data_IF_676964649245
#
_entry.id   IF_676964649245
#
_cell.length_a   1.000
_cell.length_b   1.000
_cell.length_c   1.000
_cell.angle_alpha   90.00
_cell.angle_beta   90.00
_cell.angle_gamma   90.00
#
_symmetry.space_group_name_H-M   'P 1'
#
loop_
_entity.id
_entity.type
_entity.pdbx_description
1 polymer ?
#
# COMPACT_ATOMS: atom_id res chain seq x y z
N UNK A 1 8.99 13.81 48.26
CA UNK A 1 9.58 12.95 46.62
C UNK A 1 7.90 13.19 46.35
N UNK A 2 7.90 13.43 44.88
CA UNK A 2 6.61 12.77 44.19
C UNK A 2 7.42 11.10 43.89
N UNK A 3 6.32 10.26 44.03
CA UNK A 3 6.38 8.49 44.09
C UNK A 3 6.45 8.23 42.16
N UNK A 4 5.35 8.88 41.89
CA UNK A 4 5.24 9.06 40.24
C UNK A 4 6.81 9.12 39.94
N UNK A 5 7.26 10.24 40.24
CA UNK A 5 8.55 10.66 39.46
C UNK A 5 9.94 9.58 40.04
N UNK A 6 9.60 8.59 41.26
CA UNK A 6 10.82 8.15 41.25
C UNK A 6 10.50 6.79 40.28
N UNK A 7 9.22 6.08 40.44
CA UNK A 7 8.90 5.20 39.45
C UNK A 7 9.21 5.16 37.78
N UNK A 8 8.96 6.62 37.36
CA UNK A 8 9.53 6.83 36.11
C UNK A 8 10.99 6.81 36.08
N UNK A 9 11.51 7.34 36.95
CA UNK A 9 12.94 7.06 36.84
C UNK A 9 13.51 5.72 37.19
N UNK A 10 12.98 5.02 37.74
CA UNK A 10 12.98 3.46 37.49
C UNK A 10 13.16 2.95 36.34
N UNK A 11 11.77 3.21 35.69
CA UNK A 11 11.72 2.75 34.52
C UNK A 11 12.68 2.71 33.77
N UNK A 12 12.72 4.17 33.72
CA UNK A 12 13.95 4.51 32.58
C UNK A 12 15.05 3.75 32.63
N UNK A 13 15.81 3.77 33.81
CA UNK A 13 17.07 3.04 34.04
C UNK A 13 17.02 1.50 33.57
N UNK A 14 15.87 0.96 34.36
CA UNK A 14 15.46 -0.59 33.74
C UNK A 14 15.44 -0.85 32.71
N UNK A 15 15.23 -0.24 31.42
CA UNK A 15 14.59 -0.17 30.21
C UNK A 15 15.29 -1.62 29.53
N UNK A 16 16.61 -1.84 30.21
CA UNK A 16 17.46 -2.66 29.25
C UNK A 16 16.66 -3.93 29.66
N UNK A 17 16.63 -4.36 31.33
CA UNK A 17 16.27 -5.34 31.79
C UNK A 17 15.03 -5.84 31.68
N UNK A 18 13.76 -4.97 31.12
CA UNK A 18 12.21 -4.74 30.98
C UNK A 18 12.37 -5.55 29.04
N UNK A 19 12.95 -4.94 28.76
CA UNK A 19 13.35 -5.17 27.45
C UNK A 19 13.68 -7.08 26.81
N UNK A 20 15.10 -6.99 27.64
CA UNK A 20 15.23 -8.80 27.69
C UNK A 20 14.55 -9.36 28.49
N UNK A 21 13.55 -9.29 29.43
CA UNK A 21 12.14 -9.89 29.83
C UNK A 21 11.64 -9.78 28.47
N UNK A 22 10.92 -9.05 27.86
CA UNK A 22 10.11 -8.82 26.61
C UNK A 22 10.82 -9.95 25.57
N UNK A 23 11.64 -9.87 25.57
CA UNK A 23 12.45 -10.79 24.29
C UNK A 23 12.47 -12.61 24.75
N UNK A 24 12.56 -12.41 25.99
CA UNK A 24 12.34 -13.80 26.75
C UNK A 24 10.52 -14.63 26.69
N UNK A 25 9.44 -13.69 26.63
CA UNK A 25 8.23 -13.73 26.36
C UNK A 25 8.53 -14.26 24.73
N UNK A 26 8.71 -13.75 23.88
CA UNK A 26 8.47 -14.14 22.27
C UNK A 26 8.82 -15.27 21.96
N UNK A 27 9.67 -16.19 22.54
CA UNK A 27 9.34 -18.12 22.55
C UNK A 27 8.49 -18.50 22.58
N UNK A 28 7.13 -18.02 22.75
CA UNK A 28 5.26 -18.21 22.67
C UNK A 28 5.10 -17.79 21.12
N UNK A 29 5.65 -16.72 20.54
CA UNK A 29 4.84 -16.46 19.57
C UNK A 29 5.31 -16.79 18.17
N UNK A 30 4.18 -17.10 17.57
CA UNK A 30 3.92 -17.26 15.96
C UNK A 30 4.38 -16.68 15.16
N UNK A 31 5.34 -16.01 14.48
CA UNK A 31 5.31 -15.23 13.45
C UNK A 31 6.94 -14.68 12.92
N UNK A 32 7.05 -14.81 11.64
CA UNK A 32 8.97 -14.70 11.64
C UNK A 32 9.68 -13.06 12.19
N UNK A 33 8.77 -12.20 12.05
CA UNK A 33 9.41 -11.11 12.58
C UNK A 33 9.71 -11.23 14.43
N UNK A 34 8.51 -11.91 14.87
CA UNK A 34 8.51 -12.15 16.07
C UNK A 34 9.15 -13.44 17.13
N UNK A 35 9.08 -14.39 16.43
CA UNK A 35 9.98 -15.55 16.76
C UNK A 35 11.44 -15.37 16.83
N UNK A 36 11.86 -16.58 18.02
CA UNK A 36 13.54 -16.11 18.79
C UNK A 36 14.44 -16.90 17.73
N UNK A 37 13.83 -17.57 16.50
CA UNK A 37 15.07 -18.33 16.45
C UNK A 37 15.58 -18.43 15.13
N UNK A 38 15.49 -16.57 14.48
CA UNK A 38 16.21 -16.28 13.53
C UNK A 38 16.31 -14.98 13.22
N UNK A 39 15.97 -14.31 14.17
CA UNK A 39 16.74 -12.55 13.94
C UNK A 39 17.88 -12.54 14.04
N UNK A 40 18.01 -11.59 12.84
CA UNK A 40 19.19 -11.11 12.43
C UNK A 40 19.89 -9.95 13.09
N UNK A 41 20.82 -9.76 13.43
CA UNK A 41 21.45 -8.85 14.80
C UNK A 41 21.07 -7.23 14.27
N UNK A 42 20.62 -6.94 13.03
CA UNK A 42 19.88 -5.71 12.24
C UNK A 42 18.73 -5.51 12.98
N UNK A 43 17.49 -6.62 12.96
CA UNK A 43 16.15 -6.72 13.35
C UNK A 43 16.46 -7.04 14.48
N UNK A 44 17.36 -7.22 15.81
CA UNK A 44 17.03 -7.42 16.81
C UNK A 44 17.04 -6.08 17.82
N UNK A 45 18.68 -5.14 16.58
CA UNK A 45 18.52 -3.54 17.66
C UNK A 45 17.50 -3.21 17.55
N UNK A 46 16.92 -3.19 16.04
CA UNK A 46 15.82 -2.61 15.63
C UNK A 46 14.37 -2.89 16.74
N UNK A 47 14.19 -3.96 17.12
CA UNK A 47 13.58 -4.86 18.18
C UNK A 47 13.79 -3.86 19.40
N UNK A 48 14.78 -3.78 20.06
CA UNK A 48 15.53 -3.35 21.06
C UNK A 48 14.98 -1.88 20.99
N UNK A 49 15.48 -1.53 20.36
CA UNK A 49 15.29 0.48 20.26
C UNK A 49 13.33 0.67 20.02
N UNK A 50 12.84 -0.23 19.29
CA UNK A 50 11.48 0.34 19.69
C UNK A 50 10.81 -0.20 20.90
N UNK A 51 11.02 -1.41 21.27
CA UNK A 51 10.82 -1.84 22.81
C UNK A 51 11.21 -0.60 23.68
N UNK A 52 12.58 -0.55 24.01
CA UNK A 52 12.82 0.66 24.69
C UNK A 52 12.35 1.92 24.35
N UNK A 53 11.39 2.48 23.35
CA UNK A 53 10.96 3.13 23.01
C UNK A 53 9.60 3.24 24.03
N UNK A 54 8.91 2.01 23.60
CA UNK A 54 7.75 1.61 24.14
C UNK A 54 7.80 1.73 25.68
N UNK A 55 8.90 1.49 26.38
CA UNK A 55 9.02 1.37 27.77
C UNK A 55 9.09 3.11 28.01
N UNK A 56 9.55 4.40 27.61
CA UNK A 56 9.83 5.66 27.57
C UNK A 56 8.71 6.22 27.37
N UNK A 57 7.79 5.76 26.57
CA UNK A 57 6.33 5.92 26.12
C UNK A 57 5.23 5.76 27.46
N UNK A 58 5.37 4.58 27.84
CA UNK A 58 4.63 4.02 28.37
C UNK A 58 5.20 4.84 29.86
N UNK A 59 6.27 5.14 30.54
CA UNK A 59 6.82 5.37 31.81
C UNK A 59 6.21 6.86 32.04
N UNK A 60 6.27 7.90 30.45
CA UNK A 60 5.97 9.33 30.58
C UNK A 60 4.32 9.17 31.01
N UNK A 61 3.59 8.32 30.61
CA UNK A 61 2.04 8.85 31.63
C UNK A 61 1.84 8.49 33.23
N UNK A 62 3.09 8.50 33.98
CA UNK A 62 3.09 8.42 35.08
C UNK A 62 3.29 9.77 35.56
N UNK A 63 3.74 10.49 34.55
CA UNK A 63 4.42 12.44 34.45
C UNK A 63 2.88 12.71 35.00
N UNK A 64 2.78 14.26 35.68
CA UNK A 64 1.69 15.18 35.37
C UNK A 64 1.59 15.61 34.20
N UNK A 65 2.52 16.17 33.80
CA UNK A 65 2.42 16.97 32.24
C UNK A 65 2.18 15.49 31.35
N UNK A 66 1.06 15.13 30.59
CA UNK A 66 0.75 14.31 29.48
C UNK A 66 0.99 14.84 28.56
N UNK A 67 1.71 16.19 28.20
CA UNK A 67 2.29 16.29 26.64
C UNK A 67 3.33 15.40 25.82
N UNK A 68 4.03 14.93 26.96
CA UNK A 68 5.67 13.85 26.35
C UNK A 68 4.81 12.29 26.28
N UNK A 69 3.92 12.27 26.62
CA UNK A 69 2.81 10.76 26.58
C UNK A 69 2.84 10.74 25.13
N UNK A 70 1.47 11.83 25.46
CA UNK A 70 0.66 12.02 23.59
C UNK A 70 1.80 12.39 22.47
N UNK A 71 2.97 13.30 22.52
CA UNK A 71 4.10 12.97 21.76
C UNK A 71 4.54 11.61 21.32
N UNK A 72 4.87 11.21 22.15
CA UNK A 72 5.64 9.51 21.82
C UNK A 72 4.68 8.83 21.37
N UNK A 73 3.08 8.66 22.17
CA UNK A 73 2.53 7.79 22.14
C UNK A 73 2.44 7.86 20.08
N UNK A 74 2.43 8.82 19.42
CA UNK A 74 1.70 9.65 18.20
C UNK A 74 3.00 8.92 17.45
N UNK A 75 4.36 9.01 17.85
CA UNK A 75 5.79 9.19 17.21
C UNK A 75 5.67 7.99 16.86
N UNK A 76 5.31 6.75 18.20
CA UNK A 76 5.93 5.21 18.32
C UNK A 76 4.76 4.64 17.77
N UNK A 77 3.26 5.06 17.30
CA UNK A 77 2.79 4.48 16.72
C UNK A 77 3.02 4.48 15.05
N UNK A 78 3.35 5.90 14.56
CA UNK A 78 3.57 6.04 13.40
C UNK A 78 5.17 5.14 12.87
N UNK A 79 5.98 5.22 13.41
CA UNK A 79 6.88 4.36 13.14
C UNK A 79 7.11 2.85 12.99
N UNK A 80 6.52 2.59 14.11
CA UNK A 80 6.39 0.98 14.33
C UNK A 80 4.93 0.52 13.47
N UNK A 81 3.93 1.53 13.11
CA UNK A 81 2.97 0.91 12.26
C UNK A 81 3.55 0.97 10.82
N UNK A 82 4.45 2.16 10.85
CA UNK A 82 4.82 2.09 9.32
C UNK A 82 6.06 0.69 8.91
N UNK A 83 6.70 0.49 9.66
CA UNK A 83 7.56 -0.34 9.73
C UNK A 83 7.31 -1.62 9.73
N UNK A 84 6.25 -2.49 10.16
CA UNK A 84 5.38 -3.41 9.98
C UNK A 84 4.31 -3.68 8.87
N UNK A 85 3.77 -2.75 8.05
CA UNK A 85 3.35 -2.68 6.91
C UNK A 85 4.41 -2.60 5.99
N UNK A 86 5.30 -2.22 6.07
CA UNK A 86 6.74 -2.06 4.70
C UNK A 86 7.58 -3.86 5.40
N UNK A 87 7.01 -4.44 6.50
CA UNK A 87 7.42 -6.02 6.44
C UNK A 87 6.32 -7.05 6.24
N UNK A 88 4.90 -6.59 6.23
CA UNK A 88 4.15 -7.98 5.64
C UNK A 88 3.90 -8.25 7.16
N UNK A 89 4.20 -7.16 8.26
CA UNK A 89 3.58 -8.18 9.39
C UNK A 89 2.33 -8.34 9.72
N UNK A 90 1.52 -9.11 10.30
CA UNK A 90 0.16 -9.57 10.41
C UNK A 90 -0.42 -8.54 11.62
N UNK A 91 -1.33 -7.88 11.71
CA UNK A 91 -2.02 -6.57 13.20
C UNK A 91 -1.51 -7.45 14.05
N UNK A 92 -2.29 -8.76 14.17
CA UNK A 92 -2.29 -9.47 15.31
C UNK A 92 -1.44 -10.21 15.87
N UNK A 93 -0.05 -9.91 15.22
CA UNK A 93 1.28 -10.65 15.81
C UNK A 93 1.94 -9.46 16.00
N UNK A 94 1.39 -8.03 16.27
CA UNK A 94 2.00 -7.46 16.68
C UNK A 94 1.12 -6.43 18.06
N UNK A 95 -0.01 -6.94 18.63
CA UNK A 95 -0.49 -7.04 19.47
C UNK A 95 -0.29 -7.32 20.37
N UNK A 96 0.01 -8.90 20.12
CA UNK A 96 0.49 -10.30 20.55
C UNK A 96 1.25 -9.67 21.48
N UNK A 97 2.86 -9.11 20.84
CA UNK A 97 3.88 -8.20 21.31
C UNK A 97 3.63 -7.32 21.82
N UNK A 98 2.53 -6.27 21.79
CA UNK A 98 2.15 -5.25 22.37
C UNK A 98 1.60 -6.02 24.20
N UNK A 99 1.25 -6.71 23.91
CA UNK A 99 0.59 -7.48 25.15
C UNK A 99 1.82 -8.30 26.15
N UNK A 100 2.44 -8.50 25.51
CA UNK A 100 3.81 -9.28 26.03
C UNK A 100 4.52 -7.79 26.78
N UNK A 101 4.69 -7.18 25.92
CA UNK A 101 5.20 -5.20 26.74
C UNK A 101 4.12 -5.12 27.16
N UNK A 102 3.09 -5.61 27.61
CA UNK A 102 2.44 -5.03 29.02
C UNK A 102 3.33 -5.65 30.68
N UNK A 103 3.27 -6.98 30.24
CA UNK A 103 3.21 -7.51 31.33
C UNK A 103 4.69 -7.69 31.53
N UNK A 104 5.86 -7.52 30.53
CA UNK A 104 7.21 -7.20 31.10
C UNK A 104 7.37 -5.78 31.75
N UNK A 105 6.48 -5.06 31.27
CA UNK A 105 6.59 -3.43 31.99
C UNK A 105 6.02 -3.72 33.11
N UNK A 106 4.27 -4.53 33.57
CA UNK A 106 4.49 -4.20 34.72
C UNK A 106 4.65 -5.67 35.84
N UNK A 107 5.49 -6.51 35.71
CA UNK A 107 6.58 -6.96 36.46
C UNK A 107 7.48 -5.73 36.99
N UNK A 108 8.10 -4.94 35.81
CA UNK A 108 9.02 -4.37 36.81
C UNK A 108 8.22 -3.08 37.93
N UNK A 109 7.23 -2.48 37.59
CA UNK A 109 6.19 -1.97 38.38
C UNK A 109 6.41 -2.75 39.86
N UNK A 110 5.71 -3.84 39.84
CA UNK A 110 5.59 -4.98 41.11
C UNK A 110 7.15 -4.95 41.38
N UNK A 111 8.15 -5.30 40.94
CA UNK A 111 9.51 -4.99 41.40
C UNK A 111 9.88 -4.00 42.28
N UNK A 112 9.59 -2.54 41.42
CA UNK A 112 9.89 -1.21 42.06
C UNK A 112 9.10 -1.40 43.68
N UNK A 113 7.75 -1.58 43.57
CA UNK A 113 6.92 -1.60 44.28
C UNK A 113 7.13 -2.54 45.39
N UNK A 114 7.80 -3.86 45.75
CA UNK A 114 8.25 -4.74 46.53
C UNK A 114 9.81 -4.11 47.00
N UNK A 115 10.36 -3.39 46.37
CA UNK A 115 11.52 -2.82 46.53
C UNK A 115 11.47 -1.24 47.63
N UNK A 116 10.20 -0.80 47.36
CA UNK A 116 10.12 -0.01 47.91
C UNK A 116 8.61 0.47 48.85
N UNK A 117 8.28 -1.22 49.98
CA UNK A 117 7.18 -0.91 50.73
C UNK A 117 7.10 -0.02 51.45
N UNK A 118 7.97 0.53 52.22
CA UNK A 118 7.74 1.51 52.90
C UNK A 118 7.05 2.69 52.79
N UNK A 119 7.51 3.35 51.36
CA UNK A 119 6.83 4.26 50.85
C UNK A 119 5.65 4.37 49.75
N UNK A 120 5.19 2.83 49.50
CA UNK A 120 4.28 2.81 48.23
C UNK A 120 3.02 1.85 48.88
N UNK A 121 2.15 2.96 49.30
CA UNK A 121 0.89 2.76 49.27
C UNK A 121 0.12 1.65 48.12
N UNK A 122 -0.73 0.60 48.96
CA UNK A 122 -1.78 -0.17 47.75
C UNK A 122 -2.89 1.14 46.98
N UNK A 123 -2.76 2.00 47.39
CA UNK A 123 -3.84 3.20 46.31
C UNK A 123 -2.39 3.55 45.24
N UNK A 124 -1.29 3.64 45.84
CA UNK A 124 -0.64 4.00 44.29
C UNK A 124 -0.67 2.95 43.44
N UNK A 125 -0.25 1.36 43.95
CA UNK A 125 0.03 0.41 43.42
C UNK A 125 -1.06 0.23 42.09
N UNK A 126 -2.69 0.39 42.76
CA UNK A 126 -3.59 0.34 42.15
C UNK A 126 -3.93 1.34 41.20
N UNK A 127 -3.71 2.62 41.53
CA UNK A 127 -3.37 3.98 40.33
C UNK A 127 -2.39 3.57 39.30
N UNK A 128 -1.41 2.83 39.63
CA UNK A 128 -0.32 2.75 38.73
C UNK A 128 -0.67 1.37 37.94
N UNK A 129 -1.62 0.83 38.45
CA UNK A 129 -1.92 -0.49 37.40
C UNK A 129 -2.97 0.02 36.16
N UNK A 130 -4.11 0.70 36.94
CA UNK A 130 -5.36 1.81 36.01
C UNK A 130 -4.16 2.57 34.93
N UNK A 131 -3.42 3.28 35.24
CA UNK A 131 -2.36 3.81 34.26
C UNK A 131 -1.78 3.09 33.50
N UNK A 132 -1.11 1.94 33.54
CA UNK A 132 -0.51 1.16 32.91
C UNK A 132 -1.71 0.36 31.80
N UNK A 133 -2.68 -0.07 32.89
CA UNK A 133 -3.23 -0.64 31.25
C UNK A 133 -3.97 0.65 30.27
N UNK A 134 -4.76 1.19 30.97
CA UNK A 134 -4.87 2.52 29.87
C UNK A 134 -4.20 3.07 29.16
N UNK A 135 -2.83 3.54 29.38
CA UNK A 135 -1.73 3.42 28.20
C UNK A 135 -1.44 2.78 27.36
N UNK A 136 -1.12 1.26 27.61
CA UNK A 136 -1.42 0.59 26.93
C UNK A 136 -2.52 0.17 25.34
N UNK A 137 -3.92 0.40 25.63
CA UNK A 137 -4.68 0.23 25.22
C UNK A 137 -4.63 1.43 24.70
N UNK A 138 -4.26 2.77 24.98
CA UNK A 138 -4.03 3.56 24.27
C UNK A 138 -3.34 3.49 22.96
N UNK A 139 -2.33 2.78 23.34
CA UNK A 139 -1.06 2.40 22.32
C UNK A 139 -1.90 1.14 21.38
N UNK A 140 -2.35 0.29 21.84
CA UNK A 140 -3.03 -0.38 20.49
C UNK A 140 -4.07 0.58 19.65
N UNK A 141 -4.86 1.21 20.26
CA UNK A 141 -5.75 2.14 19.50
C UNK A 141 -5.00 3.02 18.56
N UNK A 142 -4.28 3.74 18.85
CA UNK A 142 -2.99 5.00 17.89
C UNK A 142 -2.39 3.29 16.83
N UNK A 143 -1.93 2.80 17.66
CA UNK A 143 -1.05 1.92 16.34
C UNK A 143 -2.41 0.68 15.20
N UNK A 144 -3.29 0.89 15.86
CA UNK A 144 -3.88 0.26 15.04
C UNK A 144 -4.45 1.50 13.77
N UNK A 145 -4.94 2.13 14.10
CA UNK A 145 -5.35 3.36 13.44
C UNK A 145 -4.13 3.83 12.09
N UNK A 146 -2.73 4.00 12.92
CA UNK A 146 -2.30 3.86 12.04
C UNK A 146 -1.37 3.00 10.99
N UNK A 147 -1.37 1.78 11.54
CA UNK A 147 -1.24 0.63 10.42
C UNK A 147 -2.55 0.70 9.66
N UNK A 148 -3.43 0.71 9.54
CA UNK A 148 -4.94 1.11 9.20
C UNK A 148 -4.51 2.11 7.75
N UNK A 149 -4.10 2.99 8.04
CA UNK A 149 -3.86 4.08 7.54
C UNK A 149 -2.86 3.69 6.56
N UNK A 150 -1.46 3.16 6.96
CA UNK A 150 -0.37 2.82 5.98
C UNK A 150 -0.42 1.58 5.13
N UNK A 151 -1.63 0.63 5.52
CA UNK A 151 -2.66 -0.26 4.55
C UNK A 151 -3.17 0.18 3.52
N UNK A 152 -4.12 0.95 3.73
CA UNK A 152 -4.85 1.73 2.92
C UNK A 152 -3.97 2.74 1.86
N UNK A 153 -3.09 3.16 2.51
CA UNK A 153 -1.90 3.77 1.71
C UNK A 153 -1.28 2.99 0.60
N UNK A 154 -0.78 1.62 1.26
CA UNK A 154 0.05 0.96 0.08
C UNK A 154 -0.88 0.22 -0.74
N UNK A 155 -2.26 0.00 -0.73
CA UNK A 155 -3.49 -0.53 -1.33
C UNK A 155 -3.43 0.04 -2.18
N UNK A 156 -3.97 1.42 -2.09
CA UNK A 156 -4.06 2.56 -3.20
C UNK A 156 -3.40 2.82 -3.97
N UNK A 157 -1.78 3.04 -3.77
CA UNK A 157 -0.25 2.97 -4.77
C UNK A 157 -0.49 1.44 -5.53
N UNK A 158 -0.97 0.53 -4.98
CA UNK A 158 -0.80 -0.57 -5.77
C UNK A 158 -1.89 -0.29 -7.25
N UNK A 159 -2.85 -0.23 -6.77
CA UNK A 159 -4.01 0.21 -7.21
C UNK A 159 -3.81 1.13 -8.56
N UNK A 160 -2.89 2.33 -7.92
CA UNK A 160 -2.69 3.10 -9.26
C UNK A 160 -1.69 2.54 -9.81
N UNK A 161 -0.93 1.59 -9.97
CA UNK A 161 0.39 1.19 -10.32
C UNK A 161 -0.38 0.20 -11.25
N UNK A 162 -1.27 -0.52 -10.91
CA UNK A 162 -2.34 -1.45 -11.86
C UNK A 162 -3.25 -0.92 -12.94
N UNK A 163 -3.30 0.41 -12.28
CA UNK A 163 -4.11 1.61 -13.50
C UNK A 163 -3.40 1.93 -14.19
N UNK A 164 -2.48 2.37 -14.01
CA UNK A 164 -1.78 2.74 -14.71
C UNK A 164 -0.86 2.05 -15.77
N UNK A 165 -0.60 0.74 -15.26
CA UNK A 165 -0.22 -0.43 -16.31
C UNK A 165 -1.54 -1.06 -17.13
N UNK A 166 -2.56 -0.83 -16.91
CA UNK A 166 -3.96 -1.11 -17.59
C UNK A 166 -4.05 -0.48 -18.85
N UNK A 167 -3.87 0.65 -19.08
CA UNK A 167 -4.32 1.17 -20.71
C UNK A 167 -3.08 2.08 -21.00
N UNK A 168 -2.02 1.03 -21.22
CA UNK A 168 -1.03 2.11 -21.79
C UNK A 168 -1.23 2.56 -23.47
N UNK A 169 -0.35 3.85 -23.36
CA UNK A 169 -0.29 4.33 -24.97
C UNK A 169 1.07 4.16 -24.85
N UNK A 170 1.54 3.23 -26.17
CA UNK A 170 2.73 3.08 -26.95
C UNK A 170 2.62 3.40 -27.79
N UNK A 171 3.79 4.76 -28.24
CA UNK A 171 4.67 5.08 -29.13
C UNK A 171 5.27 4.60 -29.89
N UNK A 172 4.94 4.39 -31.05
CA UNK A 172 5.86 3.43 -31.73
C UNK A 172 6.32 3.93 -32.86
N UNK A 173 6.19 5.03 -33.46
CA UNK A 173 6.52 5.73 -34.46
C UNK A 173 6.17 7.65 -34.02
N UNK A 174 7.21 8.47 -34.96
CA UNK A 174 6.34 9.92 -34.61
C UNK A 174 4.78 10.10 -35.02
N UNK A 175 4.01 10.24 -34.08
CA UNK A 175 2.41 10.67 -34.49
C UNK A 175 1.67 9.26 -34.24
N UNK A 176 2.47 8.18 -34.01
CA UNK A 176 1.69 7.11 -34.51
C UNK A 176 1.97 6.46 -32.77
N UNK A 177 0.39 5.93 -31.88
CA UNK A 177 0.39 5.71 -30.99
C UNK A 177 -0.30 3.48 -30.84
N UNK A 178 -0.18 2.83 -30.10
CA UNK A 178 -1.29 1.66 -29.92
C UNK A 178 -1.78 1.40 -28.54
N UNK A 179 -2.85 1.48 -28.30
CA UNK A 179 -3.56 1.25 -26.92
C UNK A 179 -3.75 -0.35 -27.27
N UNK A 180 -2.96 -0.80 -26.42
CA UNK A 180 -3.09 -2.45 -26.02
C UNK A 180 -4.03 -3.12 -25.02
N UNK A 181 -5.78 -3.30 -25.60
CA UNK A 181 -6.94 -3.52 -24.73
C UNK A 181 -6.57 -5.22 -24.31
N UNK A 182 -6.07 -5.70 -23.18
CA UNK A 182 -6.05 -7.40 -23.07
C UNK A 182 -6.91 -7.24 -21.71
N UNK A 183 -7.80 -8.46 -21.98
CA UNK A 183 -8.40 -9.37 -20.88
C UNK A 183 -10.04 -8.44 -20.71
N UNK A 184 -10.42 -8.79 -20.02
CA UNK A 184 -12.07 -7.94 -19.19
C UNK A 184 -11.70 -6.74 -19.32
N UNK A 185 -12.87 -6.17 -19.69
CA UNK A 185 -12.60 -4.51 -20.02
C UNK A 185 -14.10 -4.40 -19.20
N UNK A 186 -14.38 -4.16 -17.59
CA UNK A 186 -14.99 -3.40 -16.90
C UNK A 186 -15.52 -1.99 -16.69
N UNK A 187 -16.87 -1.55 -16.49
CA UNK A 187 -17.18 -0.47 -16.46
C UNK A 187 -16.39 1.29 -16.11
N UNK A 188 -15.65 0.59 -14.64
CA UNK A 188 -14.47 1.31 -13.94
C UNK A 188 -13.20 1.47 -15.16
N UNK A 189 -12.95 0.08 -15.55
CA UNK A 189 -11.93 0.55 -16.62
C UNK A 189 -12.04 1.11 -17.71
N UNK A 190 -12.71 0.87 -18.47
CA UNK A 190 -13.11 1.98 -19.52
C UNK A 190 -14.07 2.94 -18.96
N UNK A 191 -13.76 3.70 -18.06
CA UNK A 191 -13.77 5.28 -17.78
C UNK A 191 -12.55 5.67 -17.35
N UNK A 192 -11.51 4.66 -16.67
CA UNK A 192 -10.29 5.08 -16.83
C UNK A 192 -9.53 5.80 -18.18
N UNK A 193 -9.84 4.27 -19.19
CA UNK A 193 -9.10 4.70 -20.75
C UNK A 193 -10.27 5.99 -20.92
N UNK A 194 -11.13 5.95 -20.72
CA UNK A 194 -11.67 7.28 -21.27
C UNK A 194 -11.15 8.59 -20.68
N UNK A 195 -10.92 8.64 -19.75
CA UNK A 195 -10.05 9.75 -18.72
C UNK A 195 -8.73 9.27 -19.18
N UNK A 196 -7.57 8.56 -18.87
CA UNK A 196 -6.32 8.85 -19.52
C UNK A 196 -6.11 8.66 -20.72
N UNK A 197 -6.33 7.95 -21.83
CA UNK A 197 -5.78 7.97 -23.17
C UNK A 197 -5.93 8.78 -23.74
N UNK A 198 -6.61 9.89 -23.97
CA UNK A 198 -6.69 11.58 -24.58
C UNK A 198 -5.93 12.22 -24.09
N UNK A 199 -5.54 12.74 -22.57
CA UNK A 199 -4.50 13.29 -21.76
C UNK A 199 -3.14 12.76 -22.53
N UNK A 200 -2.95 10.80 -22.46
CA UNK A 200 -1.98 10.50 -22.59
C UNK A 200 -1.16 10.76 -24.74
N UNK A 201 -2.39 10.62 -25.31
CA UNK A 201 -1.75 11.12 -26.64
C UNK A 201 -1.48 12.54 -26.81
N UNK A 202 -1.88 13.21 -25.98
CA UNK A 202 -1.51 14.56 -26.24
C UNK A 202 -0.15 15.16 -25.74
N UNK A 203 0.28 14.43 -24.51
CA UNK A 203 1.62 14.83 -23.53
C UNK A 203 2.71 13.95 -24.50
N UNK A 204 2.30 12.59 -25.68
CA UNK A 204 3.16 11.94 -26.18
C UNK A 204 3.39 12.12 -27.14
N UNK A 205 2.48 13.37 -28.28
CA UNK A 205 2.20 14.17 -29.47
C UNK A 205 1.32 12.96 -30.17
N UNK A 206 0.54 12.17 -29.81
CA UNK A 206 0.04 11.19 -30.93
C UNK A 206 -0.54 11.50 -31.85
N UNK A 207 -0.74 11.69 -32.88
CA UNK A 207 -1.94 12.01 -34.29
C UNK A 207 -2.87 10.73 -34.93
N UNK A 208 -2.05 9.81 -34.23
CA UNK A 208 -3.21 8.64 -34.68
C UNK A 208 -3.31 7.26 -33.53
N UNK A 209 -4.33 6.99 -33.48
CA UNK A 209 -3.97 6.39 -31.65
C UNK A 209 -4.99 4.67 -32.55
N UNK A 210 -3.63 3.88 -32.80
CA UNK A 210 -4.88 2.30 -32.93
C UNK A 210 -4.88 1.82 -31.84
N UNK A 211 -6.32 1.45 -31.34
CA UNK A 211 -6.98 0.85 -30.27
C UNK A 211 -7.24 -0.89 -30.32
N UNK A 212 -5.75 -1.77 -30.22
CA UNK A 212 -6.11 -2.89 -30.27
C UNK A 212 -7.04 -3.84 -29.64
N UNK A 213 -8.19 -4.28 -29.57
CA UNK A 213 -9.10 -4.86 -29.23
C UNK A 213 -8.49 -6.58 -29.11
N UNK A 214 -7.81 -7.08 -29.94
CA UNK A 214 -7.71 -8.44 -30.24
C UNK A 214 -7.46 -8.90 -28.52
N UNK A 215 -7.05 -9.00 -27.85
CA UNK A 215 -7.08 -9.39 -26.47
C UNK A 215 -8.13 -9.28 -25.61
N UNK A 216 -9.46 -8.82 -26.11
CA UNK A 216 -10.40 -8.30 -25.31
C UNK A 216 -11.74 -9.52 -25.55
N UNK A 217 -12.11 -10.93 -24.74
CA UNK A 217 -12.33 -11.71 -25.01
C UNK A 217 -13.93 -11.16 -25.62
N UNK A 218 -14.71 -10.52 -24.65
CA UNK A 218 -16.11 -10.03 -24.51
C UNK A 218 -16.24 -8.19 -24.21
N UNK A 219 -16.76 -7.65 -25.15
CA UNK A 219 -17.52 -6.39 -24.99
C UNK A 219 -19.15 -6.31 -24.86
N UNK A 220 -19.35 -5.92 -23.50
CA UNK A 220 -20.50 -5.35 -23.68
C UNK A 220 -21.48 -4.17 -23.83
N UNK A 221 -22.62 -4.19 -23.69
CA UNK A 221 -23.02 -2.79 -24.73
C UNK A 221 -22.79 -1.60 -23.76
N UNK A 222 -21.89 -1.66 -22.59
CA UNK A 222 -21.25 -0.32 -21.75
C UNK A 222 -20.13 0.07 -21.91
N UNK A 223 -19.36 -1.20 -22.49
CA UNK A 223 -17.78 -1.16 -22.50
C UNK A 223 -18.06 -0.40 -24.25
N UNK A 224 -18.64 -1.28 -24.95
CA UNK A 224 -18.73 -0.34 -26.46
C UNK A 224 -19.67 0.80 -26.65
N UNK A 225 -20.10 1.47 -26.27
CA UNK A 225 -20.72 2.76 -25.82
C UNK A 225 -19.54 4.08 -25.17
N UNK A 226 -18.70 3.15 -24.57
CA UNK A 226 -17.38 3.74 -24.03
C UNK A 226 -16.40 3.86 -24.59
N UNK A 227 -16.14 2.82 -25.45
CA UNK A 227 -14.92 3.06 -26.76
C UNK A 227 -15.30 3.58 -27.75
N UNK A 228 -16.74 3.89 -27.79
CA UNK A 228 -17.65 5.08 -28.67
C UNK A 228 -17.18 6.48 -28.53
N UNK A 229 -17.42 6.30 -27.25
CA UNK A 229 -17.08 7.74 -26.59
C UNK A 229 -15.73 8.03 -26.94
N UNK A 230 -14.37 7.45 -26.30
CA UNK A 230 -13.52 7.53 -26.32
C UNK A 230 -13.08 8.16 -28.05
N UNK A 231 -13.52 7.06 -28.65
CA UNK A 231 -13.01 7.65 -30.52
C UNK A 231 -13.70 9.14 -30.39
N UNK A 232 -14.71 9.43 -30.67
CA UNK A 232 -14.89 11.03 -30.37
C UNK A 232 -14.31 11.94 -30.00
N UNK A 233 -14.11 11.65 -28.75
CA UNK A 233 -13.13 12.47 -27.78
C UNK A 233 -12.25 12.40 -28.34
N UNK A 234 -11.15 11.21 -28.93
CA UNK A 234 -10.15 11.86 -29.75
C UNK A 234 -9.83 12.46 -30.79
N UNK A 235 -10.97 11.87 -31.35
CA UNK A 235 -11.48 12.96 -33.13
C UNK A 235 -11.41 14.51 -32.39
N UNK A 236 -12.02 14.84 -31.69
CA UNK A 236 -12.47 16.48 -31.23
C UNK A 236 -11.11 17.25 -30.78
N UNK A 237 -10.07 16.14 -30.48
CA UNK A 237 -8.26 16.91 -30.12
C UNK A 237 -7.73 16.17 -31.22
N UNK A 238 -8.00 15.96 -32.51
CA UNK A 238 -7.41 16.19 -33.52
C UNK A 238 -6.56 14.89 -32.96
N UNK A 239 -6.82 13.96 -32.88
CA UNK A 239 -6.04 12.47 -32.51
C UNK A 239 -7.21 11.48 -33.65
N UNK A 240 -6.34 10.66 -34.46
CA UNK A 240 -6.76 10.06 -35.80
C UNK A 240 -6.77 8.59 -34.75
N UNK A 241 -8.75 8.23 -34.25
CA UNK A 241 -8.98 7.06 -33.97
C UNK A 241 -8.78 5.87 -34.90
N UNK A 242 -7.81 4.51 -34.78
CA UNK A 242 -8.14 3.63 -35.57
C UNK A 242 -8.64 2.12 -34.61
N UNK A 243 -9.29 1.54 -35.45
CA UNK A 243 -9.39 -0.24 -34.25
C UNK A 243 -8.82 -1.21 -35.03
N UNK A 244 -8.23 -2.62 -34.18
CA UNK A 244 -8.11 -3.58 -34.94
C UNK A 244 -8.19 -4.57 -34.04
N UNK A 245 -8.35 -6.28 -34.59
CA UNK A 245 -8.64 -7.00 -33.68
C UNK A 245 -10.12 -6.91 -33.09
N UNK A 246 -11.50 -6.51 -34.03
CA UNK A 246 -12.34 -6.37 -33.66
C UNK A 246 -13.33 -7.28 -33.70
N UNK A 247 -13.63 -8.38 -32.99
CA UNK A 247 -14.27 -9.59 -32.86
C UNK A 247 -15.57 -9.62 -33.73
N UNK A 248 -15.94 -10.49 -34.49
CA UNK A 248 -17.60 -10.49 -35.00
C UNK A 248 -19.03 -10.46 -33.93
N UNK A 249 -18.39 -10.91 -33.07
CA UNK A 249 -19.15 -10.85 -32.05
C UNK A 249 -19.78 -9.35 -31.35
N UNK A 250 -18.58 -8.62 -31.23
CA UNK A 250 -18.47 -7.11 -30.91
C UNK A 250 -18.75 -6.58 -32.07
N UNK A 251 -18.63 -6.66 -33.26
CA UNK A 251 -19.15 -6.01 -34.01
C UNK A 251 -20.77 -6.17 -34.32
N UNK A 252 -21.31 -7.04 -33.77
CA UNK A 252 -22.61 -7.11 -34.07
C UNK A 252 -23.62 -6.48 -32.54
N UNK A 253 -22.81 -6.28 -32.02
CA UNK A 253 -23.17 -5.95 -30.38
C UNK A 253 -23.52 -4.21 -30.50
N UNK A 254 -22.06 -3.78 -31.40
CA UNK A 254 -22.47 -2.53 -31.93
C UNK A 254 -23.45 -1.80 -32.85
N UNK A 255 -23.77 -2.48 -34.00
CA UNK A 255 -24.80 -2.55 -34.40
C UNK A 255 -25.65 -2.29 -33.97
N UNK A 256 -26.11 -3.73 -33.27
CA UNK A 256 -27.38 -3.68 -32.64
C UNK A 256 -27.55 -2.69 -31.53
N UNK A 257 -26.92 -1.79 -31.05
CA UNK A 257 -26.55 -0.61 -30.04
C UNK A 257 -26.80 0.98 -31.00
N UNK A 258 -26.77 0.86 -32.45
CA UNK A 258 -26.99 1.92 -33.13
C UNK A 258 -25.42 3.14 -33.24
N UNK A 259 -24.24 2.53 -32.51
CA UNK A 259 -23.08 2.70 -32.40
C UNK A 259 -22.52 2.17 -33.43
N UNK A 260 -22.05 3.74 -34.37
CA UNK A 260 -21.46 3.60 -36.14
C UNK A 260 -19.96 3.64 -36.06
N UNK A 261 -19.47 2.53 -36.11
CA UNK A 261 -17.67 2.34 -36.15
C UNK A 261 -17.83 2.38 -37.41
N UNK A 262 -18.42 2.52 -38.66
CA UNK A 262 -18.18 3.23 -39.95
C UNK A 262 -17.51 4.32 -40.29
N UNK A 263 -17.32 4.95 -39.32
CA UNK A 263 -16.75 6.35 -39.39
C UNK A 263 -15.35 5.91 -39.02
N UNK A 264 -15.31 5.25 -38.68
CA UNK A 264 -13.44 4.69 -38.11
C UNK A 264 -13.05 4.06 -38.99
N UNK A 265 -11.66 3.89 -39.38
CA UNK A 265 -10.58 2.82 -40.01
C UNK A 265 -10.43 1.63 -39.04
N UNK A 266 -11.26 0.75 -39.33
CA UNK A 266 -11.18 -0.59 -38.85
C UNK A 266 -10.19 -1.80 -39.72
N UNK A 267 -9.13 -2.64 -39.08
CA UNK A 267 -8.13 -3.56 -39.31
C UNK A 267 -8.73 -4.84 -38.59
N UNK A 268 -8.93 -6.28 -39.24
CA UNK A 268 -8.64 -7.48 -38.65
C UNK A 268 -7.98 -7.52 -37.73
N UNK A 269 -6.23 -7.28 -37.64
CA UNK A 269 -5.49 -7.09 -37.04
C UNK A 269 -4.23 -5.82 -36.91
N UNK A 270 -3.40 -5.52 -35.60
CA UNK A 270 -2.90 -4.79 -35.49
C UNK A 270 -1.75 -4.54 -36.77
N UNK A 271 -1.02 -5.53 -36.69
CA UNK A 271 -0.24 -5.55 -38.20
C UNK A 271 -0.63 -4.80 -39.34
N UNK A 272 -1.95 -5.09 -39.80
CA UNK A 272 -2.28 -4.94 -41.36
C UNK A 272 -2.74 -3.49 -40.59
N UNK A 273 -3.04 -2.64 -39.52
CA UNK A 273 -3.51 -1.22 -39.15
C UNK A 273 -2.32 -0.22 -39.12
N UNK A 274 -0.86 -1.29 -38.77
CA UNK A 274 -0.25 -0.63 -39.01
C UNK A 274 0.97 -0.42 -40.08
N UNK A 275 0.69 -1.22 -40.61
CA UNK A 275 1.11 -1.49 -42.49
C UNK A 275 0.70 -0.02 -43.37
N UNK A 276 -0.62 -0.30 -43.01
CA UNK A 276 -1.67 1.17 -43.69
C UNK A 276 -1.40 2.10 -43.25
N UNK A 277 -0.50 2.77 -42.43
CA UNK A 277 0.11 3.41 -41.74
C UNK A 277 1.58 4.16 -41.68
N UNK A 278 1.70 3.03 -42.73
CA UNK A 278 3.07 3.03 -43.43
C UNK A 278 4.27 2.73 -42.42
N UNK A 279 4.19 2.04 -40.98
CA UNK A 279 5.18 1.71 -40.10
C UNK A 279 5.33 -0.41 -40.68
N UNK A 280 6.51 0.51 -41.42
CA UNK A 280 7.22 -1.51 -41.47
C UNK A 280 8.13 -2.29 -40.84
N UNK A 281 8.26 -3.16 -40.91
CA UNK A 281 9.45 -3.82 -40.03
C UNK A 281 10.60 -4.21 -41.25
N UNK A 282 11.38 -3.40 -41.04
CA UNK A 282 12.72 -3.73 -42.60
C UNK A 282 13.76 -4.64 -41.27
N UNK A 283 13.41 -6.12 -42.50
CA UNK A 283 14.18 -6.90 -41.73
C UNK A 283 15.60 -7.33 -42.60
N UNK A 284 16.66 -6.37 -41.93
CA UNK A 284 18.39 -6.37 -42.90
C UNK A 284 18.53 -7.71 -43.38
N UNK A 285 18.40 -8.66 -43.99
CA UNK A 285 19.33 -10.05 -43.76
C UNK A 285 20.84 -9.58 -43.68
N UNK A 286 21.53 -9.84 -42.36
CA UNK A 286 22.49 -9.69 -42.04
C UNK A 286 23.18 -11.32 -43.07
N UNK A 287 23.83 -10.71 -44.13
CA UNK A 287 24.80 -11.82 -45.08
C UNK A 287 25.68 -12.22 -43.91
N UNK A 288 25.53 -13.34 -44.14
CA UNK A 288 26.76 -14.38 -42.58
C UNK A 288 28.33 -14.30 -43.94
N UNK A 289 28.56 -13.23 -44.20
CA UNK A 289 29.78 -13.22 -44.77
C UNK A 289 30.60 -14.43 -43.99
N UNK A 290 30.68 -15.92 -44.94
CA UNK A 290 31.58 -16.77 -44.69
C UNK A 290 33.25 -16.15 -45.25
#
# INVERSE_FOLDING_TARGET
VNIDQLLYQYIIDHTADITDKWFSLRCQLKGELYSADHLSEEMKKLLTEQHTFTNITIASAFLEDQTEFQENMTKWAQTVAKNRVEQDVQVHEVVEAISNSRISFWDAVVAFIKENQDIVTNEDADRWNRIVNQSFDKLIIEFSEQYQKFMLMRLTSQQELISELGCPVISIADGIGILPLIGSIDTKRAQVILETVPVRCIERKITSLVVDLSGVPIVDTMVAQQLYNLSKTLVLLGVKAVFSGIRPDVAQTSIQLGLDFSEYETYGTLKQALENMGVRCIVEELEENK
#
